data_IF_285672634425
#
_entry.id   IF_285672634425
#
_cell.length_a   1.000
_cell.length_b   1.000
_cell.length_c   1.000
_cell.angle_alpha   90.00
_cell.angle_beta   90.00
_cell.angle_gamma   90.00
#
_symmetry.space_group_name_H-M   'P 1'
#
loop_
_entity.id
_entity.type
_entity.pdbx_description
1 polymer ?
#
# COMPACT_ATOMS: atom_id res chain seq x y z
N UNK A 1 -10.57 4.37 20.21
CA UNK A 1 -10.51 4.54 18.64
C UNK A 1 -11.00 4.03 17.69
N UNK A 2 -12.39 4.35 16.80
CA UNK A 2 -13.19 3.71 16.51
C UNK A 2 -11.96 2.88 14.97
N UNK A 3 -12.05 1.79 14.38
CA UNK A 3 -10.97 0.57 13.52
C UNK A 3 -12.20 1.36 12.36
N UNK A 4 -11.38 2.38 11.93
CA UNK A 4 -11.47 2.63 10.74
C UNK A 4 -11.25 1.20 9.40
N UNK A 5 -11.55 0.24 8.95
CA UNK A 5 -11.38 -0.61 7.79
C UNK A 5 -11.67 0.32 6.62
N UNK A 6 -11.05 0.90 5.98
CA UNK A 6 -10.48 1.53 5.05
C UNK A 6 -10.40 0.51 3.99
N UNK A 7 -11.57 0.06 3.12
CA UNK A 7 -11.72 -0.45 2.06
C UNK A 7 -12.19 1.21 1.72
N UNK A 8 -11.73 1.09 0.06
CA UNK A 8 -12.62 2.35 -0.41
C UNK A 8 -14.11 2.53 -0.16
N UNK A 9 -14.58 3.58 0.17
CA UNK A 9 -15.92 3.63 -0.15
C UNK A 9 -16.20 3.05 -1.62
N UNK A 10 -17.42 2.27 -1.70
CA UNK A 10 -17.96 1.95 -3.15
C UNK A 10 -18.22 3.08 -4.10
N UNK A 11 -18.34 4.10 -3.75
CA UNK A 11 -17.57 5.12 -4.69
C UNK A 11 -16.53 5.35 -5.43
N UNK A 12 -15.68 4.37 -4.55
CA UNK A 12 -14.43 4.57 -5.56
C UNK A 12 -13.42 5.91 -4.66
N UNK A 13 -13.88 6.67 -4.26
CA UNK A 13 -12.91 8.15 -3.95
C UNK A 13 -12.22 8.18 -2.51
N UNK A 14 -11.34 8.73 -2.44
CA UNK A 14 -10.23 8.80 -1.30
C UNK A 14 -10.21 9.92 -0.68
N UNK A 15 -10.43 10.26 0.34
CA UNK A 15 -10.12 11.51 0.80
C UNK A 15 -8.50 12.13 0.54
N UNK A 16 -7.91 10.68 0.63
CA UNK A 16 -6.17 11.57 0.58
C UNK A 16 -5.76 10.25 -0.27
N UNK A 17 -4.40 10.43 -0.76
CA UNK A 17 -3.69 9.75 -1.69
C UNK A 17 -3.17 8.64 -0.82
N UNK A 18 -2.93 8.65 0.80
CA UNK A 18 -2.44 7.80 1.57
C UNK A 18 -3.54 6.82 1.37
N UNK A 19 -4.70 7.01 1.67
CA UNK A 19 -5.90 6.29 1.64
C UNK A 19 -5.90 5.15 0.26
N UNK A 20 -5.50 5.53 -1.30
CA UNK A 20 -5.05 4.96 -2.05
C UNK A 20 -3.57 3.66 -2.40
N UNK A 21 -3.00 3.57 -0.68
CA UNK A 21 -2.15 2.61 -0.75
C UNK A 21 -2.56 1.15 -0.45
N UNK A 22 -2.23 0.33 -0.63
CA UNK A 22 -2.28 -1.07 -0.82
C UNK A 22 -3.47 -1.78 -1.92
N UNK A 23 -4.12 -1.32 -2.67
CA UNK A 23 -4.87 -1.91 -3.18
C UNK A 23 -4.06 -2.32 -4.95
N UNK A 24 -3.15 -2.46 -5.00
CA UNK A 24 -2.39 -2.73 -6.08
C UNK A 24 -3.02 -4.07 -6.37
N UNK A 25 -3.52 -4.32 -8.42
CA UNK A 25 -3.73 -5.28 -8.31
C UNK A 25 -3.14 -6.66 -8.64
N UNK A 26 -3.62 -7.78 -8.79
CA UNK A 26 -3.10 -9.03 -8.89
C UNK A 26 -3.25 -9.80 -10.55
N UNK A 27 -2.24 -10.13 -11.17
CA UNK A 27 -2.46 -10.27 -12.68
C UNK A 27 -2.19 -11.51 -12.88
N UNK A 28 -2.67 -12.46 -13.60
CA UNK A 28 -2.03 -13.71 -13.65
C UNK A 28 -1.42 -13.40 -15.26
N UNK A 29 -0.51 -13.79 -15.10
CA UNK A 29 0.55 -14.14 -16.12
C UNK A 29 0.41 -15.31 -16.75
N UNK A 30 -0.80 -16.25 -17.49
CA UNK A 30 -0.95 -17.06 -17.76
C UNK A 30 0.37 -17.29 -19.28
N UNK A 31 0.21 -16.03 -19.81
CA UNK A 31 0.35 -15.93 -21.50
C UNK A 31 2.30 -15.79 -21.21
N UNK A 32 2.78 -15.45 -20.22
CA UNK A 32 4.12 -15.65 -20.34
C UNK A 32 4.63 -16.84 -19.67
N UNK A 33 3.74 -17.71 -18.69
CA UNK A 33 3.74 -19.01 -18.04
C UNK A 33 3.71 -19.69 -18.93
N UNK A 34 2.70 -20.17 -19.77
CA UNK A 34 2.13 -20.86 -20.77
C UNK A 34 2.65 -22.47 -20.68
N UNK A 35 3.63 -22.28 -20.83
CA UNK A 35 4.73 -24.13 -20.88
C UNK A 35 5.23 -24.07 -19.38
N UNK A 36 4.78 -23.77 -17.94
CA UNK A 36 5.41 -23.89 -16.55
C UNK A 36 4.05 -24.69 -16.18
N UNK A 37 4.28 -25.80 -15.26
CA UNK A 37 3.16 -26.09 -14.03
C UNK A 37 2.81 -25.17 -12.96
N UNK A 38 1.57 -25.10 -13.18
CA UNK A 38 1.21 -24.41 -11.67
C UNK A 38 0.60 -22.38 -12.32
N UNK A 39 0.28 -21.84 -11.27
CA UNK A 39 -0.27 -20.87 -11.69
C UNK A 39 0.66 -19.58 -11.09
N UNK A 40 0.83 -18.70 -12.04
CA UNK A 40 1.72 -18.07 -11.99
C UNK A 40 1.33 -16.71 -11.47
N UNK A 41 1.39 -15.67 -10.37
CA UNK A 41 0.28 -14.11 -10.60
C UNK A 41 1.28 -13.46 -10.07
N UNK A 42 1.41 -12.06 -10.44
CA UNK A 42 1.99 -10.52 -10.28
C UNK A 42 0.80 -10.06 -9.43
N UNK A 43 1.83 -9.16 -8.22
CA UNK A 43 0.67 -8.47 -7.61
C UNK A 43 2.03 -6.98 -7.96
N UNK A 44 1.15 -5.93 -8.37
CA UNK A 44 1.41 -4.66 -9.29
C UNK A 44 2.01 -3.42 -8.54
N UNK A 45 2.85 -3.97 -7.31
CA UNK A 45 2.83 -3.00 -6.30
C UNK A 45 3.61 -1.82 -6.81
N UNK A 46 3.99 -1.24 -7.80
CA UNK A 46 4.16 0.02 -8.79
C UNK A 46 3.35 0.18 -8.92
N UNK A 47 1.84 0.30 -8.61
CA UNK A 47 1.15 0.74 -8.97
C UNK A 47 0.11 1.66 -7.63
N UNK A 48 0.94 1.50 -6.70
CA UNK A 48 0.75 2.16 -5.29
C UNK A 48 0.82 3.92 -5.78
N UNK A 49 0.23 4.77 -5.37
CA UNK A 49 0.36 6.04 -5.41
C UNK A 49 2.15 6.80 -5.93
N UNK A 50 2.46 6.04 -4.55
CA UNK A 50 4.60 6.71 -4.41
C UNK A 50 5.25 5.35 -5.43
N UNK A 51 4.61 4.87 -6.55
CA UNK A 51 5.58 4.24 -7.69
C UNK A 51 6.14 2.76 -6.93
N UNK A 52 6.27 2.51 -6.10
CA UNK A 52 6.92 1.11 -5.44
C UNK A 52 6.16 0.52 -4.42
N UNK A 53 5.96 -0.84 -4.09
CA UNK A 53 6.13 -1.34 -2.34
C UNK A 53 6.35 -0.50 -1.74
N UNK A 54 7.49 0.58 -1.58
CA UNK A 54 7.97 1.06 -0.42
C UNK A 54 6.66 1.87 0.16
N UNK A 55 5.50 2.30 -0.27
CA UNK A 55 4.51 3.06 0.20
C UNK A 55 3.90 2.67 1.47
N UNK A 56 3.74 1.20 0.70
CA UNK A 56 3.22 0.14 2.19
C UNK A 56 3.89 0.33 3.55
N UNK A 57 5.38 0.12 3.41
CA UNK A 57 6.44 0.05 5.02
C UNK A 57 6.01 1.43 5.00
N UNK A 58 6.79 2.32 4.35
CA UNK A 58 7.06 4.02 5.02
C UNK A 58 5.32 4.20 5.65
N UNK A 59 4.44 3.75 5.33
CA UNK A 59 3.05 4.57 5.85
C UNK A 59 3.20 3.56 6.82
N UNK A 60 2.97 2.45 7.60
CA UNK A 60 3.32 1.51 8.50
C UNK A 60 4.23 1.69 9.28
N UNK A 61 5.30 2.58 9.21
CA UNK A 61 6.40 3.10 10.07
C UNK A 61 6.19 4.35 10.78
N UNK A 62 5.18 5.11 9.55
CA UNK A 62 4.91 6.56 10.63
C UNK A 62 3.50 5.81 11.38
N UNK A 63 2.31 5.39 11.10
CA UNK A 63 1.64 4.96 11.42
C UNK A 63 2.07 4.76 12.74
N UNK A 64 2.95 3.65 13.13
CA UNK A 64 3.25 2.90 14.18
C UNK A 64 3.82 4.06 14.71
N UNK A 65 4.76 5.10 14.14
CA UNK A 65 5.68 6.05 14.77
C UNK A 65 4.46 7.03 15.41
N UNK A 66 3.58 7.46 15.05
CA UNK A 66 2.43 8.32 15.85
C UNK A 66 1.85 7.71 17.06
N UNK A 67 1.25 6.25 16.23
CA UNK A 67 0.19 5.46 17.52
C UNK A 67 1.43 5.67 18.90
N UNK A 68 2.49 5.00 18.72
CA UNK A 68 3.58 5.16 19.79
C UNK A 68 3.91 6.61 20.59
N UNK A 69 3.56 7.12 19.85
CA UNK A 69 3.89 8.73 20.23
C UNK A 69 5.64 9.91 20.10
N UNK A 70 6.22 8.46 19.29
CA UNK A 70 7.18 8.51 19.19
C UNK A 70 7.52 9.91 17.60
N UNK A 71 6.55 9.90 16.96
CA UNK A 71 6.43 10.83 16.07
C UNK A 71 5.68 11.97 15.95
N UNK A 72 5.61 13.27 16.26
CA UNK A 72 4.49 14.27 16.48
C UNK A 72 4.51 14.94 15.51
N UNK A 73 3.65 16.10 15.60
CA UNK A 73 2.79 16.90 14.28
C UNK A 73 3.85 17.81 14.10
N UNK A 74 4.79 18.21 12.73
CA UNK A 74 5.83 19.26 12.64
C UNK A 74 7.37 18.42 12.96
N UNK A 75 7.23 17.06 13.41
CA UNK A 75 8.29 16.46 13.69
C UNK A 75 8.89 16.11 12.39
N UNK A 76 9.89 16.26 12.15
CA UNK A 76 11.29 15.69 10.87
C UNK A 76 11.01 14.37 11.05
N UNK A 77 11.29 13.77 9.91
CA UNK A 77 11.45 12.18 9.70
C UNK A 77 12.67 12.41 8.88
N UNK A 78 13.81 11.12 9.09
CA UNK A 78 15.31 11.30 8.33
C UNK A 78 15.33 9.29 7.73
N UNK A 79 15.11 8.99 6.22
CA UNK A 79 15.49 7.90 6.38
C UNK A 79 16.82 7.99 5.47
N UNK A 80 18.14 7.05 5.87
CA UNK A 80 19.35 7.01 5.33
C UNK A 80 19.30 5.77 3.63
#
# INVERSE_FOLDING_TARGET
MPETTNSPDTSGICDSVIDAIGYAPVIDLSRLTANLEGRILAKLEYLNPGGSKKDLISRAIIDSAEKKGLLKPGQTVLEL
#
